data_IF_389131408631
#
_entry.id   IF_389131408631
#
_cell.length_a   1.000
_cell.length_b   1.000
_cell.length_c   1.000
_cell.angle_alpha   90.00
_cell.angle_beta   90.00
_cell.angle_gamma   90.00
#
_symmetry.space_group_name_H-M   'P 1'
#
loop_
_entity.id
_entity.type
_entity.pdbx_description
1 polymer ?
#
# COMPACT_ATOMS: atom_id res chain seq x y z
N UNK A 1 -24.83 30.33 -33.08
CA UNK A 1 -24.03 29.18 -32.82
C UNK A 1 -22.66 28.96 -32.56
N UNK A 2 -22.08 29.52 -31.28
CA UNK A 2 -20.26 29.18 -30.83
C UNK A 2 -20.48 29.03 -29.27
N UNK A 3 -21.12 28.74 -28.74
CA UNK A 3 -20.90 27.86 -27.79
C UNK A 3 -21.02 26.56 -27.31
N UNK A 4 -20.90 26.01 -28.09
CA UNK A 4 -20.46 24.16 -28.04
C UNK A 4 -18.81 23.79 -28.41
N UNK A 5 -18.13 24.92 -28.73
CA UNK A 5 -17.31 24.15 -28.96
C UNK A 5 -15.90 24.43 -27.58
N UNK A 6 -16.23 25.06 -26.75
CA UNK A 6 -15.94 25.56 -25.53
C UNK A 6 -15.42 24.13 -24.02
N UNK A 7 -16.51 23.23 -24.45
CA UNK A 7 -16.33 22.52 -23.20
C UNK A 7 -15.83 21.26 -23.76
N UNK A 8 -15.32 20.80 -24.64
CA UNK A 8 -14.93 19.51 -25.32
C UNK A 8 -13.64 19.54 -24.91
N UNK A 9 -12.56 20.64 -24.35
CA UNK A 9 -10.94 20.79 -24.84
C UNK A 9 -10.30 20.24 -22.80
N UNK A 10 -11.27 20.49 -22.26
CA UNK A 10 -10.91 19.66 -20.71
C UNK A 10 -10.96 18.36 -20.72
N UNK A 11 -12.00 18.04 -21.11
CA UNK A 11 -12.12 16.29 -20.62
C UNK A 11 -11.46 15.87 -21.94
N UNK A 12 -10.97 16.18 -23.15
CA UNK A 12 -9.78 15.60 -23.81
C UNK A 12 -8.36 15.35 -23.14
N UNK A 13 -7.98 16.44 -22.49
CA UNK A 13 -7.07 16.78 -21.75
C UNK A 13 -7.28 15.77 -21.08
N UNK A 14 -8.07 15.58 -19.92
CA UNK A 14 -8.30 14.21 -18.61
C UNK A 14 -8.00 12.89 -19.12
N UNK A 15 -8.38 12.88 -20.40
CA UNK A 15 -8.33 11.70 -20.92
C UNK A 15 -7.23 10.77 -21.59
N UNK A 16 -6.21 11.63 -21.85
CA UNK A 16 -4.74 11.47 -22.49
C UNK A 16 -3.78 11.67 -20.86
N UNK A 17 -4.25 11.77 -19.67
CA UNK A 17 -3.35 11.57 -18.78
C UNK A 17 -3.56 10.45 -17.90
N UNK A 18 -4.59 9.67 -18.01
CA UNK A 18 -4.68 8.60 -17.51
C UNK A 18 -4.14 7.38 -17.81
N UNK A 19 -3.64 7.29 -19.20
CA UNK A 19 -3.28 5.65 -19.20
C UNK A 19 -1.72 5.63 -19.17
N UNK A 20 -1.00 6.63 -18.75
CA UNK A 20 0.58 6.73 -18.45
C UNK A 20 0.80 6.64 -16.88
N UNK A 21 -0.61 6.96 -15.97
CA UNK A 21 0.15 7.21 -14.53
C UNK A 21 0.15 5.84 -13.80
N UNK A 22 -0.45 4.90 -14.12
CA UNK A 22 -1.11 3.39 -13.42
C UNK A 22 0.45 2.86 -13.20
N UNK A 23 1.10 2.46 -15.16
CA UNK A 23 2.43 1.95 -14.93
C UNK A 23 3.78 2.70 -14.15
N UNK A 24 3.67 3.96 -13.66
CA UNK A 24 4.23 4.56 -13.09
C UNK A 24 4.14 4.41 -11.68
N UNK A 25 2.99 4.36 -11.06
CA UNK A 25 3.00 4.39 -9.22
C UNK A 25 3.93 2.74 -9.60
N UNK A 26 3.58 1.74 -9.79
CA UNK A 26 4.23 0.35 -9.55
C UNK A 26 5.52 0.24 -10.25
N UNK A 27 5.72 0.95 -11.02
CA UNK A 27 7.56 1.37 -11.29
C UNK A 27 8.22 1.79 -10.37
N UNK A 28 7.54 3.11 -9.78
CA UNK A 28 8.46 3.67 -8.67
C UNK A 28 8.26 3.20 -7.42
N UNK A 29 7.16 2.33 -6.72
CA UNK A 29 7.60 1.56 -6.10
C UNK A 29 8.53 0.58 -6.16
N UNK A 30 8.70 -0.61 -7.38
CA UNK A 30 9.50 -1.36 -7.77
C UNK A 30 10.83 -0.81 -7.86
N UNK A 31 11.06 0.40 -8.17
CA UNK A 31 12.55 1.27 -8.15
C UNK A 31 12.62 1.57 -6.81
N UNK A 32 12.24 2.12 -5.99
CA UNK A 32 12.30 2.73 -4.33
C UNK A 32 12.67 1.55 -3.37
N UNK A 33 12.22 0.18 -3.65
CA UNK A 33 11.85 -0.89 -3.16
C UNK A 33 13.82 -1.46 -3.30
N UNK A 34 13.87 -1.29 -4.72
CA UNK A 34 14.94 -1.69 -4.80
C UNK A 34 16.37 -1.26 -4.75
N UNK A 35 16.15 -0.01 -4.53
CA UNK A 35 17.29 0.96 -3.78
C UNK A 35 17.29 0.88 -2.48
N UNK A 36 16.17 0.77 -1.82
CA UNK A 36 16.59 0.50 -0.26
C UNK A 36 16.60 -0.64 0.29
N UNK A 37 16.55 -1.90 -0.53
CA UNK A 37 16.35 -3.29 -0.15
C UNK A 37 16.81 -4.17 -1.02
N UNK A 38 17.18 -5.47 -0.30
CA UNK A 38 17.86 -6.38 -1.00
C UNK A 38 16.70 -7.42 -1.23
N UNK A 39 16.61 -7.86 -2.45
CA UNK A 39 15.60 -8.99 -2.53
C UNK A 39 16.04 -10.14 -1.81
N UNK A 40 15.02 -11.33 -1.07
CA UNK A 40 16.01 -12.67 -0.43
C UNK A 40 14.87 -13.83 -0.67
N UNK A 41 15.42 -15.00 -1.31
CA UNK A 41 14.70 -15.85 -1.40
C UNK A 41 14.24 -16.65 -0.32
N UNK A 42 13.71 -16.56 0.54
CA UNK A 42 13.00 -17.33 1.61
C UNK A 42 11.83 -18.25 1.45
N UNK A 43 11.67 -19.51 2.07
CA UNK A 43 10.90 -20.25 2.04
C UNK A 43 9.89 -20.05 2.71
N UNK A 44 9.88 -18.68 3.17
CA UNK A 44 8.57 -17.81 4.81
C UNK A 44 7.13 -17.68 3.96
N UNK A 45 6.90 -17.98 2.55
CA UNK A 45 5.85 -17.54 1.34
C UNK A 45 4.58 -18.00 2.72
N UNK A 46 4.49 -19.64 2.91
CA UNK A 46 3.67 -19.92 3.28
C UNK A 46 2.90 -19.56 4.28
N UNK A 47 3.09 -18.48 4.78
CA UNK A 47 1.81 -18.64 6.42
C UNK A 47 1.26 -16.96 6.13
N UNK A 48 1.76 -16.64 5.23
CA UNK A 48 1.29 -14.75 5.18
C UNK A 48 0.56 -14.82 3.36
N UNK A 49 -1.07 -15.20 3.62
CA UNK A 49 -2.18 -15.22 2.40
C UNK A 49 -3.09 -14.08 2.06
N UNK A 50 -2.56 -12.80 2.13
CA UNK A 50 -3.61 -11.57 1.73
C UNK A 50 -4.75 -11.94 0.99
N UNK A 51 -5.70 -11.64 1.10
CA UNK A 51 -6.90 -11.73 -0.52
C UNK A 51 -7.40 -10.56 -0.33
N UNK A 52 -7.43 -10.37 -1.85
CA UNK A 52 -8.09 -9.02 -2.55
C UNK A 52 -8.48 -9.98 -3.87
N UNK A 53 -9.86 -9.49 -3.42
CA UNK A 53 -10.63 -10.29 -5.08
C UNK A 53 -10.67 -9.10 -5.85
N UNK A 54 -10.39 -9.66 -6.84
CA UNK A 54 -9.91 -8.69 -8.43
C UNK A 54 -9.47 -7.94 -8.73
N UNK A 55 -8.10 -7.63 -7.59
CA UNK A 55 -7.25 -6.77 -8.30
C UNK A 55 -6.33 -7.74 -9.38
N UNK A 56 -5.74 -6.62 -10.18
CA UNK A 56 -5.34 -7.14 -11.34
C UNK A 56 -3.54 -7.68 -11.08
N UNK A 57 -3.14 -6.96 -10.67
CA UNK A 57 -2.18 -7.49 -10.03
C UNK A 57 -1.75 -7.41 -8.24
N UNK A 58 -1.02 -9.00 -8.08
CA UNK A 58 -0.32 -9.03 -6.61
C UNK A 58 0.57 -9.23 -6.56
N UNK A 59 1.53 -8.64 -5.63
CA UNK A 59 3.02 -8.94 -5.51
C UNK A 59 3.69 -8.92 -4.23
N UNK A 60 4.25 -10.46 -4.10
CA UNK A 60 4.45 -10.62 -2.81
C UNK A 60 6.22 -10.75 -2.78
N UNK A 61 6.56 -10.05 -2.01
CA UNK A 61 8.29 -10.70 -2.53
C UNK A 61 8.78 -10.34 -0.47
N UNK A 62 10.21 -11.20 -0.54
CA UNK A 62 10.78 -10.95 0.78
C UNK A 62 12.37 -10.27 0.41
N UNK A 63 11.98 -9.11 1.75
CA UNK A 63 13.16 -8.53 1.21
C UNK A 63 13.77 -8.10 2.69
N UNK A 64 15.25 -7.90 2.69
CA UNK A 64 16.07 -7.18 3.37
C UNK A 64 16.24 -5.54 3.58
N UNK A 65 16.01 -5.25 4.89
CA UNK A 65 16.52 -3.58 5.36
C UNK A 65 16.69 -4.22 6.58
N UNK A 66 18.78 -3.26 6.36
CA UNK A 66 18.80 -3.55 7.53
C UNK A 66 19.51 -4.90 7.55
N UNK A 67 19.14 -5.11 9.39
CA UNK A 67 19.23 -6.93 9.50
C UNK A 67 18.07 -7.50 9.43
N UNK A 68 17.01 -7.02 9.29
CA UNK A 68 15.47 -7.49 9.37
C UNK A 68 14.85 -7.96 8.25
N UNK A 69 14.22 -8.91 8.07
CA UNK A 69 13.68 -9.54 6.90
C UNK A 69 12.40 -9.37 6.97
N UNK A 70 11.71 -8.48 5.90
CA UNK A 70 10.09 -8.06 5.86
C UNK A 70 9.91 -8.78 4.34
N UNK A 71 8.29 -9.03 4.64
CA UNK A 71 7.41 -9.41 3.26
C UNK A 71 6.89 -7.87 2.97
N UNK A 72 6.85 -7.84 1.83
CA UNK A 72 6.60 -6.44 0.83
C UNK A 72 5.43 -6.91 0.20
N UNK A 73 4.29 -6.51 0.89
CA UNK A 73 3.10 -6.74 -0.17
C UNK A 73 2.64 -5.73 -1.29
N UNK A 74 2.28 -5.88 -2.58
CA UNK A 74 1.83 -4.61 -3.35
C UNK A 74 0.30 -5.33 -3.82
N UNK A 75 -0.58 -4.76 -3.89
CA UNK A 75 -2.02 -4.82 -4.40
C UNK A 75 -2.20 -3.70 -5.27
N UNK A 76 -2.34 -4.13 -6.52
CA UNK A 76 -3.09 -2.99 -7.90
C UNK A 76 -4.14 -3.60 -8.86
N UNK A 77 -5.13 -2.28 -8.57
CA UNK A 77 -6.30 -2.58 -9.02
C UNK A 77 -5.90 -1.15 -10.27
N UNK A 78 -6.43 -1.42 -11.79
CA UNK A 78 -5.79 -1.40 -12.69
C UNK A 78 -7.04 0.02 -13.16
N UNK A 79 -8.31 -0.83 -12.75
CA UNK A 79 -10.08 -0.03 -12.90
C UNK A 79 -10.73 -1.20 -11.83
N UNK A 80 -11.65 -0.28 -11.18
CA UNK A 80 -12.12 -0.55 -10.22
C UNK A 80 -14.09 -0.45 -10.40
N UNK A 81 -14.41 -1.55 -9.96
CA UNK A 81 -16.49 -1.27 -11.05
C UNK A 81 -16.72 -2.37 -9.68
N UNK A 82 -17.86 -2.12 -9.39
CA UNK A 82 -18.79 -3.19 -8.10
C UNK A 82 -18.09 -4.39 -8.13
N UNK A 83 -17.59 -4.65 -7.01
CA UNK A 83 -17.02 -6.42 -6.43
C UNK A 83 -15.65 -5.93 -6.82
N UNK A 84 -15.16 -5.39 -7.72
CA UNK A 84 -13.79 -5.40 -8.09
C UNK A 84 -13.01 -3.85 -7.11
N UNK A 85 -13.10 -3.59 -5.86
CA UNK A 85 -12.99 -2.55 -5.34
C UNK A 85 -11.60 -2.69 -4.67
N UNK A 86 -10.62 -1.77 -4.10
CA UNK A 86 -9.53 -2.01 -3.17
C UNK A 86 -10.12 -2.00 -1.81
N UNK A 87 -10.75 -0.95 -1.40
CA UNK A 87 -11.58 -0.64 -0.04
C UNK A 87 -12.87 -2.09 -0.06
N UNK A 88 -12.77 -3.16 0.19
CA UNK A 88 -14.04 -3.88 -0.16
C UNK A 88 -13.75 -4.86 1.37
N UNK A 89 -15.32 -5.31 1.73
CA UNK A 89 -15.36 -6.00 2.97
C UNK A 89 -14.48 -7.19 2.98
N UNK A 90 -14.51 -7.89 1.94
CA UNK A 90 -13.49 -9.22 1.84
C UNK A 90 -12.35 -8.90 1.59
N UNK A 91 -11.58 -7.81 1.05
CA UNK A 91 -10.09 -7.58 1.08
C UNK A 91 -9.22 -7.77 2.55
N UNK A 92 -8.89 -8.47 2.65
CA UNK A 92 -7.97 -8.44 3.64
C UNK A 92 -6.72 -8.65 3.19
N UNK A 93 -4.99 -8.29 4.38
CA UNK A 93 -4.27 -7.78 4.13
C UNK A 93 -3.47 -9.31 5.00
N UNK A 94 -3.74 -10.09 5.65
CA UNK A 94 -3.65 -11.39 5.72
C UNK A 94 -4.56 -12.12 5.99
N UNK A 95 -4.74 -13.21 6.16
CA UNK A 95 -5.94 -14.85 6.67
C UNK A 95 -6.27 -14.94 7.60
N UNK A 96 -7.50 -14.42 8.24
CA UNK A 96 -8.49 -13.74 9.23
C UNK A 96 -8.53 -15.36 9.63
N UNK A 97 -8.11 -16.45 9.46
CA UNK A 97 -8.57 -17.73 10.03
C UNK A 97 -7.36 -18.38 10.57
N UNK A 98 -6.07 -17.32 10.50
CA UNK A 98 -4.76 -17.55 11.01
C UNK A 98 -4.29 -16.78 12.04
N UNK A 99 -4.48 -15.41 11.49
CA UNK A 99 -4.51 -14.01 12.29
C UNK A 99 -5.56 -13.33 12.68
N UNK A 100 -5.31 -13.22 13.75
CA UNK A 100 -6.46 -11.68 14.84
C UNK A 100 -5.57 -10.68 15.06
N UNK A 101 -6.16 -9.66 14.55
CA UNK A 101 -5.80 -7.83 15.03
C UNK A 101 -5.81 -8.00 16.46
N UNK A 102 -4.23 -7.78 17.38
CA UNK A 102 -4.49 -8.07 18.53
C UNK A 102 -4.63 -6.15 18.56
N UNK A 103 -3.95 -4.79 18.00
CA UNK A 103 -3.77 -3.87 18.07
C UNK A 103 -3.62 -3.15 16.66
N UNK A 104 -4.14 -1.90 16.87
CA UNK A 104 -4.17 -0.82 15.62
C UNK A 104 -3.63 0.30 16.03
N UNK A 105 -2.97 1.01 15.68
CA UNK A 105 -2.65 2.44 15.55
C UNK A 105 -2.30 2.97 14.52
N UNK A 106 -2.32 4.27 14.44
CA UNK A 106 -2.31 5.49 13.76
C UNK A 106 -0.98 6.20 13.58
N UNK A 107 0.04 6.29 13.23
CA UNK A 107 1.17 7.21 13.10
C UNK A 107 1.18 8.23 11.65
N UNK A 108 1.88 9.06 12.01
CA UNK A 108 1.97 10.39 11.04
C UNK A 108 3.54 10.95 11.42
N UNK A 109 4.13 10.16 10.62
CA UNK A 109 5.57 10.62 10.10
C UNK A 109 6.35 11.91 9.32
N UNK A 110 6.72 12.92 9.91
CA UNK A 110 7.55 13.94 9.07
C UNK A 110 9.01 13.24 8.38
N UNK A 111 9.31 12.65 6.67
CA UNK A 111 10.40 13.14 6.71
C UNK A 111 10.70 13.56 5.25
N UNK A 112 11.87 14.28 5.29
CA UNK A 112 11.81 15.17 4.42
C UNK A 112 11.51 15.77 3.74
N UNK A 113 10.55 16.97 5.08
CA UNK A 113 9.76 17.82 4.44
C UNK A 113 8.49 16.63 3.80
N UNK A 114 8.35 15.61 3.74
CA UNK A 114 7.11 14.49 3.10
C UNK A 114 6.46 14.39 4.69
N UNK A 115 5.14 14.86 4.76
CA UNK A 115 4.18 14.11 5.73
C UNK A 115 3.49 12.41 5.44
N UNK A 116 4.03 11.59 6.11
CA UNK A 116 4.05 10.35 6.09
C UNK A 116 2.45 9.63 6.83
N UNK A 117 2.06 9.15 6.22
CA UNK A 117 0.70 8.22 7.42
C UNK A 117 0.98 6.52 7.33
N UNK A 118 0.87 6.33 8.57
CA UNK A 118 0.84 4.40 8.67
C UNK A 118 -0.10 4.10 9.19
N UNK A 119 -0.29 2.66 9.50
CA UNK A 119 -1.70 2.22 9.95
C UNK A 119 -0.54 1.01 10.62
N UNK A 120 -0.35 1.06 11.79
CA UNK A 120 0.69 -0.14 12.47
C UNK A 120 -0.68 -0.99 12.91
N UNK A 121 -0.55 -2.27 12.35
CA UNK A 121 -1.02 -3.55 13.31
C UNK A 121 -0.69 -4.59 13.53
N UNK A 122 -0.65 -5.03 14.41
CA UNK A 122 -0.41 -5.96 15.24
C UNK A 122 -1.02 -7.66 15.03
N UNK A 123 -0.46 -8.26 14.25
CA UNK A 123 -1.33 -9.57 14.02
C UNK A 123 -0.93 -10.71 15.59
N UNK A 124 -2.01 -11.16 15.82
CA UNK A 124 -1.48 -12.30 16.70
C UNK A 124 -1.59 -14.17 16.51
N UNK A 125 -1.57 -15.03 16.23
CA UNK A 125 -1.73 -16.39 15.64
C UNK A 125 -2.37 -17.01 17.42
N UNK A 126 -3.11 -18.29 17.00
CA UNK A 126 -3.72 -18.99 18.15
C UNK A 126 -2.39 -19.58 18.83
N UNK A 127 -1.21 -19.47 18.97
CA UNK A 127 -0.05 -20.16 19.62
C UNK A 127 0.45 -18.47 20.02
N UNK A 128 -0.10 -17.39 19.75
CA UNK A 128 0.51 -16.35 20.40
C UNK A 128 1.91 -16.03 20.04
N UNK A 129 2.10 -16.19 18.63
CA UNK A 129 3.19 -15.51 17.78
C UNK A 129 2.72 -13.95 17.17
N UNK A 130 3.04 -13.32 17.17
CA UNK A 130 2.96 -11.77 17.17
C UNK A 130 3.93 -11.50 15.61
N UNK A 131 3.19 -10.38 14.96
CA UNK A 131 3.60 -9.88 13.69
C UNK A 131 3.28 -8.79 13.27
N UNK A 132 4.44 -7.50 13.26
CA UNK A 132 3.91 -6.29 13.29
C UNK A 132 3.72 -6.46 11.67
N UNK A 133 2.98 -5.57 11.04
CA UNK A 133 2.45 -5.02 9.81
C UNK A 133 2.22 -3.27 10.03
N UNK A 134 3.11 -2.42 8.64
CA UNK A 134 2.69 -1.56 8.42
C UNK A 134 2.01 -1.49 7.04
N UNK A 135 1.00 -0.61 7.08
CA UNK A 135 0.07 -0.57 5.24
C UNK A 135 -0.63 0.90 5.47
N UNK A 136 -0.74 1.17 3.79
CA UNK A 136 -1.25 2.38 3.73
C UNK A 136 -1.93 1.75 2.02
N UNK A 137 -3.09 3.23 2.01
CA UNK A 137 -3.52 2.73 0.31
C UNK A 137 -3.30 4.13 -0.26
N UNK A 138 -2.63 4.06 -1.59
CA UNK A 138 -2.40 4.98 -2.96
C UNK A 138 -3.46 5.00 -3.76
N UNK A 139 -4.01 6.13 -3.78
CA UNK A 139 -4.96 6.24 -4.47
C UNK A 139 -5.32 7.60 -5.31
N UNK A 140 -5.57 8.16 -6.33
CA UNK A 140 -5.34 9.40 -7.01
C UNK A 140 -4.34 10.26 -6.64
N UNK A 141 -2.92 9.53 -6.96
CA UNK A 141 -1.57 11.06 -5.67
C UNK A 141 -2.06 10.92 -4.70
N UNK A 142 -2.59 10.38 -3.84
CA UNK A 142 -2.84 10.40 -2.45
C UNK A 142 -2.64 9.51 -1.46
N UNK A 143 -2.09 9.40 -0.74
CA UNK A 143 -1.79 8.44 0.77
C UNK A 143 -2.65 8.72 1.83
N UNK A 144 -3.02 7.13 2.00
CA UNK A 144 -4.16 7.42 3.38
C UNK A 144 -3.75 6.12 3.90
N UNK A 145 -4.06 6.27 5.36
CA UNK A 145 -4.25 4.89 6.10
C UNK A 145 -5.86 4.47 6.68
N UNK A 146 -6.42 5.16 6.04
CA UNK A 146 -8.16 5.29 6.84
C UNK A 146 -8.54 4.82 6.01
N UNK A 147 -10.14 3.90 6.07
CA UNK A 147 -10.36 3.04 4.85
C UNK A 147 -12.03 3.83 4.30
N UNK A 148 -12.39 4.68 5.03
CA UNK A 148 -13.35 5.92 4.73
C UNK A 148 -12.61 6.66 3.41
N UNK A 149 -11.36 7.57 4.17
CA UNK A 149 -10.65 8.13 3.39
C UNK A 149 -10.88 7.57 1.70
N UNK A 150 -10.07 6.49 1.88
CA UNK A 150 -9.60 5.48 0.39
C UNK A 150 -10.90 5.42 -0.20
N UNK A 151 -11.84 5.18 0.34
CA UNK A 151 -13.02 5.27 -0.20
C UNK A 151 -13.59 6.46 -0.50
N UNK A 152 -13.46 7.48 -0.24
CA UNK A 152 -14.01 9.02 -0.83
C UNK A 152 -12.82 9.38 -2.32
N UNK A 153 -11.58 9.00 -2.08
CA UNK A 153 -10.63 9.28 -2.89
C UNK A 153 -10.71 8.16 -4.46
N UNK A 154 -11.11 6.75 -4.20
CA UNK A 154 -11.81 5.80 -4.99
C UNK A 154 -12.81 6.79 -5.68
N UNK A 155 -13.35 7.53 -5.49
CA UNK A 155 -14.26 7.90 -6.02
C UNK A 155 -14.59 9.42 -6.65
N UNK A 156 -13.25 10.03 -6.01
CA UNK A 156 -12.87 11.67 -7.08
C UNK A 156 -12.09 10.91 -8.19
N UNK A 157 -10.98 10.01 -7.79
CA UNK A 157 -10.12 9.48 -8.88
C UNK A 157 -10.92 8.71 -10.15
N UNK A 158 -11.87 7.83 -10.08
CA UNK A 158 -13.21 7.58 -10.97
C UNK A 158 -13.28 8.92 -11.84
N UNK A 159 -14.51 9.66 -10.80
CA UNK A 159 -14.64 11.04 -11.32
C UNK A 159 -13.42 11.87 -12.39
N UNK A 160 -12.08 12.06 -11.86
CA UNK A 160 -11.40 12.64 -12.81
C UNK A 160 -10.86 11.51 -14.12
N UNK A 161 -11.06 10.46 -13.94
CA UNK A 161 -10.70 9.04 -15.35
C UNK A 161 -9.60 8.70 -15.24
N UNK A 162 -9.19 8.30 -13.76
CA UNK A 162 -8.11 7.50 -12.92
C UNK A 162 -8.78 6.61 -11.97
N UNK A 163 -9.19 5.42 -12.33
CA UNK A 163 -9.63 4.19 -11.69
C UNK A 163 -8.36 3.89 -11.09
N UNK A 164 -7.15 3.78 -11.14
CA UNK A 164 -6.00 2.72 -10.12
C UNK A 164 -6.55 3.37 -8.71
N UNK A 165 -5.89 1.93 -8.01
CA UNK A 165 -5.90 1.92 -6.27
C UNK A 165 -4.78 1.20 -6.18
N UNK A 166 -3.85 1.64 -5.02
CA UNK A 166 -2.77 0.71 -4.59
C UNK A 166 -3.07 0.27 -3.40
N UNK A 167 -2.45 -0.67 -2.87
CA UNK A 167 -2.51 -1.28 -1.17
C UNK A 167 -1.02 -1.68 -1.15
N UNK A 168 -0.34 -0.89 -0.30
CA UNK A 168 0.98 -1.63 0.15
C UNK A 168 1.06 -1.76 1.45
N UNK A 169 2.19 -3.31 2.18
CA UNK A 169 2.39 -3.14 3.12
C UNK A 169 3.66 -4.03 3.32
N UNK A 170 4.04 -4.16 4.29
CA UNK A 170 5.67 -4.49 5.06
C UNK A 170 5.29 -5.40 6.24
N UNK A 171 5.47 -6.55 6.51
CA UNK A 171 5.21 -7.26 7.55
C UNK A 171 6.82 -7.37 7.93
N UNK A 172 6.99 -7.43 9.04
CA UNK A 172 8.43 -8.31 9.85
C UNK A 172 8.15 -10.15 10.20
N UNK A 173 8.98 -10.31 9.36
CA UNK A 173 8.92 -11.80 9.58
C UNK A 173 9.79 -11.90 11.01
N UNK A 174 8.86 -12.22 12.29
CA UNK A 174 10.13 -12.38 13.60
C UNK A 174 10.21 -14.06 13.28
N UNK A 175 11.42 -13.61 13.36
CA UNK A 175 12.25 -14.94 14.00
C UNK A 175 12.10 -14.51 15.85
N UNK A 176 11.63 -15.79 16.07
CA UNK A 176 11.43 -16.29 18.09
C UNK A 176 12.04 -15.41 18.57
N UNK A 177 11.74 -13.84 18.63
CA UNK A 177 12.45 -13.17 19.49
C UNK A 177 11.27 -13.08 21.14
N UNK A 178 12.19 -13.44 22.64
CA UNK A 178 11.78 -13.33 23.57
C UNK A 178 12.23 -11.96 23.53
N UNK A 179 11.10 -10.99 23.49
CA UNK A 179 11.28 -9.88 23.50
C UNK A 179 10.29 -9.17 24.47
N UNK A 180 10.10 -8.99 25.84
CA UNK A 180 9.38 -8.93 26.32
C UNK A 180 8.89 -7.42 26.21
N UNK A 181 8.94 -6.37 24.95
CA UNK A 181 7.83 -5.34 25.02
C UNK A 181 7.42 -4.95 23.46
N UNK A 182 6.04 -5.08 24.17
CA UNK A 182 5.00 -4.31 22.99
C UNK A 182 5.09 -3.27 21.81
N UNK A 183 6.79 -2.96 22.04
CA UNK A 183 6.95 -1.95 21.21
C UNK A 183 7.03 -2.00 19.83
N UNK A 184 6.56 -1.49 18.48
CA UNK A 184 6.44 -1.65 17.15
C UNK A 184 7.94 -1.26 16.80
N UNK A 185 8.39 -2.18 15.62
CA UNK A 185 9.51 -1.82 15.30
C UNK A 185 9.88 -0.92 14.59
N UNK A 186 10.61 0.41 15.28
CA UNK A 186 11.29 1.44 14.12
C UNK A 186 11.81 1.12 12.60
N UNK A 187 12.19 -0.04 12.50
CA UNK A 187 12.92 -0.10 11.13
C UNK A 187 11.53 -0.49 10.20
N UNK A 188 10.59 -0.44 10.21
CA UNK A 188 9.53 -0.98 9.76
C UNK A 188 8.58 0.40 9.40
N UNK A 189 8.69 1.07 10.22
CA UNK A 189 8.30 2.46 10.17
C UNK A 189 9.24 3.36 9.25
N UNK A 190 10.38 3.46 9.55
CA UNK A 190 11.23 3.96 8.29
C UNK A 190 11.65 3.17 7.29
N UNK A 191 11.57 2.12 7.25
CA UNK A 191 10.77 1.48 5.47
C UNK A 191 9.93 2.05 4.82
N UNK A 192 9.07 1.95 5.67
CA UNK A 192 7.43 2.41 5.43
C UNK A 192 7.43 3.94 4.70
N UNK A 193 8.22 4.78 5.65
CA UNK A 193 8.51 5.86 5.52
C UNK A 193 9.19 6.69 4.31
N UNK A 194 10.31 6.22 4.33
CA UNK A 194 10.82 6.13 2.75
C UNK A 194 10.33 5.40 1.43
N UNK A 195 9.47 4.96 1.74
CA UNK A 195 8.69 4.21 0.43
C UNK A 195 7.58 4.94 0.26
N UNK A 196 7.27 5.74 1.22
CA UNK A 196 5.95 6.71 1.00
C UNK A 196 6.39 7.66 0.52
N UNK A 197 7.97 8.31 0.83
CA UNK A 197 8.16 9.91 0.56
C UNK A 197 9.34 9.44 -0.86
N UNK A 198 9.86 8.24 -1.24
CA UNK A 198 10.08 8.26 -2.53
C UNK A 198 8.61 8.37 -3.76
N UNK A 199 7.55 7.64 -3.31
CA UNK A 199 6.45 7.65 -4.02
C UNK A 199 5.63 8.88 -4.49
N UNK A 200 5.18 9.65 -3.24
CA UNK A 200 5.34 11.21 -3.30
C UNK A 200 5.25 11.84 -4.02
N UNK A 201 7.46 11.64 -3.83
CA UNK A 201 7.85 12.79 -4.87
C UNK A 201 7.88 12.52 -6.25
N UNK A 202 7.83 11.31 -6.75
CA UNK A 202 7.88 11.24 -8.19
C UNK A 202 6.57 11.04 -8.65
N UNK A 203 5.75 11.36 -8.11
CA UNK A 203 4.30 11.52 -8.79
C UNK A 203 3.95 13.21 -8.48
N UNK A 204 5.00 13.92 -8.06
CA UNK A 204 4.69 15.33 -8.30
C UNK A 204 5.65 16.06 -9.47
N UNK A 205 6.12 15.18 -9.93
CA UNK A 205 6.75 15.21 -11.29
C UNK A 205 6.07 15.46 -12.38
#
# INVERSE_FOLDING_TARGET
>A
VTAVALISYPTMRLFLISENHDSGIARTYDTALSKLTQRVDTRFAKTWNPRFAGADETDQTSIRYGTQIYRSLRVTYLTQTQGKELVFVKNTPFAEDQWLTSSTQFKTVELNSVTTNHKLTTLRDRRGTERHMVSWYFIGGRVTTNEREAKLFEFFARLAGDGSAHFFAFVLDEQKRNVSESEFPASLLDLSSEMQSAMLKDYKL
#
